data_IF_405278767538
#
_entry.id   IF_405278767538
#
_cell.length_a   1.000
_cell.length_b   1.000
_cell.length_c   1.000
_cell.angle_alpha   90.00
_cell.angle_beta   90.00
_cell.angle_gamma   90.00
#
_symmetry.space_group_name_H-M   'P 1'
#
loop_
_entity.id
_entity.type
_entity.pdbx_description
1 polymer ?
#
# COMPACT_ATOMS: atom_id res chain seq x y z
N UNK A 1 -37.19 3.52 5.79
CA UNK A 1 -36.57 2.57 5.36
C UNK A 1 -35.61 2.68 7.02
N UNK A 2 -34.94 2.29 8.28
CA UNK A 2 -33.59 1.62 8.39
C UNK A 2 -32.61 2.93 8.47
N UNK A 3 -32.42 3.96 9.56
CA UNK A 3 -31.43 4.00 10.20
C UNK A 3 -30.28 3.46 10.95
N UNK A 4 -31.20 2.15 11.14
CA UNK A 4 -30.17 0.99 12.12
C UNK A 4 -29.29 0.00 11.46
N UNK A 5 -30.02 0.04 10.25
CA UNK A 5 -29.09 -0.71 9.50
C UNK A 5 -27.44 -0.10 8.84
N UNK A 6 -28.04 1.04 8.83
CA UNK A 6 -26.58 1.69 8.38
C UNK A 6 -25.61 2.57 9.27
N UNK A 7 -26.36 2.49 10.35
CA UNK A 7 -25.44 2.69 11.66
C UNK A 7 -24.70 1.62 11.68
N UNK A 8 -24.94 -0.09 11.73
CA UNK A 8 -23.97 -0.90 12.02
C UNK A 8 -23.23 -1.22 10.64
N UNK A 9 -23.48 -0.83 9.56
CA UNK A 9 -22.33 -1.20 8.42
C UNK A 9 -21.67 -0.27 8.34
N UNK A 10 -22.03 1.32 8.93
CA UNK A 10 -20.95 2.46 8.64
C UNK A 10 -20.19 2.20 9.99
N UNK A 11 -20.35 1.31 11.09
CA UNK A 11 -19.31 1.19 12.38
C UNK A 11 -18.18 -0.20 11.82
N UNK A 12 -19.02 -1.26 11.31
CA UNK A 12 -18.09 -2.15 10.82
C UNK A 12 -16.74 -1.88 9.22
N UNK A 13 -17.48 -0.84 9.06
CA UNK A 13 -16.49 -0.14 7.79
C UNK A 13 -15.50 0.71 8.02
N UNK A 14 -15.65 1.15 9.47
CA UNK A 14 -14.49 2.61 10.41
C UNK A 14 -13.72 1.27 11.01
N UNK A 15 -14.29 0.39 11.39
CA UNK A 15 -13.63 -0.79 12.27
C UNK A 15 -13.04 -1.56 11.29
N UNK A 16 -12.90 -1.59 9.83
CA UNK A 16 -11.92 -1.88 8.83
C UNK A 16 -11.08 -1.35 8.65
N UNK A 17 -11.77 -0.20 8.37
CA UNK A 17 -10.49 1.37 8.04
C UNK A 17 -9.73 1.53 9.21
N UNK A 18 -9.68 1.36 10.70
CA UNK A 18 -9.08 1.42 11.59
C UNK A 18 -7.90 0.23 11.74
N UNK A 19 -8.11 -0.57 10.90
CA UNK A 19 -7.00 -1.99 10.53
C UNK A 19 -6.32 -1.45 9.63
N UNK A 20 -6.22 -0.55 8.95
CA UNK A 20 -5.41 0.54 7.59
C UNK A 20 -5.96 -0.60 6.01
N UNK A 21 -7.42 -0.95 6.41
CA UNK A 21 -8.56 -1.21 5.38
C UNK A 21 -8.87 -0.16 4.76
N UNK A 22 -8.94 0.00 3.21
CA UNK A 22 -9.66 0.41 2.95
C UNK A 22 -11.06 0.20 2.07
N UNK A 23 -12.36 1.34 1.96
CA UNK A 23 -13.59 0.27 1.70
C UNK A 23 -13.83 1.92 1.45
N UNK A 24 -14.68 0.80 0.39
CA UNK A 24 -15.41 2.29 -0.91
C UNK A 24 -17.17 1.98 -0.53
N UNK A 25 -17.55 3.17 -0.03
CA UNK A 25 -19.01 3.61 -0.14
C UNK A 25 -19.76 4.00 -1.43
N UNK A 26 -20.98 2.88 -1.50
CA UNK A 26 -21.54 2.90 -2.79
C UNK A 26 -23.13 3.62 -2.44
N UNK A 27 -23.60 4.34 -2.85
CA UNK A 27 -24.66 4.84 -3.36
C UNK A 27 -25.93 4.62 -4.55
N UNK A 28 -26.49 3.13 -4.29
CA UNK A 28 -27.52 3.01 -5.16
C UNK A 28 -26.71 2.19 -5.92
N UNK A 29 -25.66 1.17 -5.73
CA UNK A 29 -25.01 0.66 -6.62
C UNK A 29 -23.33 1.67 -7.36
N UNK A 30 -23.60 2.68 -7.01
CA UNK A 30 -23.17 3.50 -7.66
C UNK A 30 -21.37 4.00 -7.01
N UNK A 31 -20.12 3.78 -7.04
CA UNK A 31 -19.56 4.14 -6.01
C UNK A 31 -18.89 6.01 -5.62
N UNK A 32 -19.47 6.07 -4.26
CA UNK A 32 -19.74 7.49 -4.07
C UNK A 32 -18.13 8.58 -3.05
N UNK A 33 -17.66 7.57 -2.65
CA UNK A 33 -16.84 7.94 -1.67
C UNK A 33 -16.02 6.58 -1.04
N UNK A 34 -14.75 6.97 -0.47
CA UNK A 34 -13.99 6.32 -0.01
C UNK A 34 -13.40 6.06 0.99
N UNK A 35 -13.17 5.66 2.20
CA UNK A 35 -13.19 5.81 3.83
C UNK A 35 -11.44 4.84 3.45
N UNK A 36 -10.18 6.18 3.81
CA UNK A 36 -9.27 5.97 4.35
C UNK A 36 -8.76 5.68 5.63
N UNK A 37 -7.45 4.93 5.90
CA UNK A 37 -7.10 5.55 7.13
C UNK A 37 -6.20 7.12 6.83
N UNK A 38 -6.44 7.81 8.05
CA UNK A 38 -6.19 9.24 7.97
C UNK A 38 -4.60 9.02 7.68
N UNK A 39 -3.92 8.76 8.64
CA UNK A 39 -2.29 8.31 8.35
C UNK A 39 -2.60 7.28 7.64
N UNK A 40 -1.41 6.94 6.60
CA UNK A 40 -1.05 5.44 6.36
C UNK A 40 -0.19 5.19 7.58
N UNK A 41 -0.60 3.70 7.54
CA UNK A 41 -0.03 2.80 8.60
C UNK A 41 2.02 2.93 7.81
N UNK A 42 2.59 4.23 8.34
CA UNK A 42 3.48 4.12 8.32
C UNK A 42 4.51 3.89 9.38
N UNK A 43 4.49 2.51 9.23
CA UNK A 43 5.70 2.03 10.13
C UNK A 43 6.99 2.55 10.16
N UNK A 44 7.38 3.70 10.95
CA UNK A 44 8.99 3.89 10.49
C UNK A 44 9.97 2.70 11.11
N UNK A 45 9.29 1.84 12.10
CA UNK A 45 10.12 0.40 12.04
C UNK A 45 10.12 -0.37 11.30
N UNK A 46 8.91 -0.72 10.54
CA UNK A 46 8.64 -1.79 9.18
C UNK A 46 9.66 -1.08 7.66
N UNK A 47 9.38 -0.01 7.46
CA UNK A 47 10.53 1.08 6.64
C UNK A 47 11.76 0.67 6.73
N UNK A 48 12.46 0.67 8.44
CA UNK A 48 13.46 0.67 8.55
C UNK A 48 13.89 -0.85 8.67
N UNK A 49 13.45 -1.97 8.76
CA UNK A 49 13.59 -3.07 8.78
C UNK A 49 13.50 -3.69 7.41
N UNK A 50 13.36 -3.35 6.47
CA UNK A 50 13.28 -3.40 5.45
C UNK A 50 14.84 -2.26 4.63
N UNK A 51 15.02 -1.16 4.90
CA UNK A 51 16.20 -0.23 4.62
C UNK A 51 17.30 -1.44 5.39
N UNK A 52 17.24 -2.11 6.44
CA UNK A 52 18.34 -3.04 6.77
C UNK A 52 18.13 -4.11 6.48
N UNK A 53 17.34 -5.14 6.23
CA UNK A 53 17.43 -6.07 5.25
C UNK A 53 18.22 -6.08 4.06
N UNK A 54 17.76 -4.55 3.32
CA UNK A 54 18.02 -4.70 1.81
C UNK A 54 20.02 -4.52 1.65
N UNK A 55 20.34 -3.65 2.80
CA UNK A 55 21.80 -3.83 3.38
C UNK A 55 22.40 -4.92 3.25
N UNK A 56 22.01 -5.93 4.13
CA UNK A 56 22.48 -6.92 4.41
C UNK A 56 22.41 -7.65 3.66
N UNK A 57 21.22 -7.59 2.72
CA UNK A 57 21.37 -8.70 1.12
C UNK A 57 22.48 -8.00 0.07
N UNK A 58 22.86 -6.62 0.17
CA UNK A 58 23.71 -6.46 -0.69
C UNK A 58 25.14 -6.88 -1.29
N UNK A 59 25.44 -7.44 0.01
CA UNK A 59 26.72 -7.82 0.38
C UNK A 59 26.63 -9.44 -0.68
N UNK A 60 26.90 -9.54 -1.86
CA UNK A 60 27.11 -10.18 -2.88
C UNK A 60 25.89 -10.09 -4.02
N UNK A 61 24.71 -9.33 -3.73
CA UNK A 61 24.34 -9.36 -5.25
C UNK A 61 25.30 -8.59 -6.11
N UNK A 62 25.55 -9.28 -7.41
CA UNK A 62 26.10 -8.38 -8.72
C UNK A 62 25.66 -8.44 -10.01
N UNK A 63 25.58 -7.46 -10.40
CA UNK A 63 25.00 -8.03 -11.74
C UNK A 63 25.99 -8.61 -12.85
N UNK A 64 26.10 -9.71 -12.24
CA UNK A 64 27.33 -10.58 -13.21
C UNK A 64 28.45 -9.75 -14.21
N UNK A 65 29.38 -8.88 -13.92
CA UNK A 65 29.99 -8.27 -14.57
C UNK A 65 29.34 -7.17 -15.50
N UNK A 66 27.94 -7.17 -15.63
CA UNK A 66 27.13 -6.43 -16.33
C UNK A 66 27.23 -4.78 -15.68
N UNK A 67 27.66 -3.75 -16.35
CA UNK A 67 27.54 -2.24 -15.38
C UNK A 67 26.28 -1.94 -15.62
N UNK A 68 25.59 -1.07 -14.30
CA UNK A 68 24.31 -0.51 -14.65
C UNK A 68 24.09 0.30 -15.57
N UNK A 69 25.10 0.97 -16.06
CA UNK A 69 24.72 1.97 -17.49
C UNK A 69 24.39 1.59 -18.70
N UNK A 70 24.88 -0.36 -18.57
CA UNK A 70 24.22 -1.21 -19.85
C UNK A 70 22.58 -1.68 -19.94
N UNK A 71 22.04 -1.74 -18.50
CA UNK A 71 21.17 -2.29 -17.80
C UNK A 71 19.82 -0.86 -18.42
N UNK A 72 20.59 0.19 -18.71
CA UNK A 72 19.64 1.69 -18.99
C UNK A 72 19.72 1.83 -20.23
N UNK A 73 20.65 1.96 -20.78
CA UNK A 73 20.37 1.84 -22.14
C UNK A 73 19.56 1.07 -22.95
N UNK A 74 20.02 -0.46 -22.18
CA UNK A 74 18.61 -1.57 -23.30
C UNK A 74 17.61 -1.32 -22.98
N UNK A 75 17.12 -0.57 -21.61
CA UNK A 75 16.20 -0.40 -21.49
C UNK A 75 14.73 0.96 -22.49
N UNK A 76 16.10 2.14 -23.08
CA UNK A 76 16.00 2.77 -23.90
C UNK A 76 15.81 2.70 -25.06
N UNK A 77 15.86 1.21 -25.42
CA UNK A 77 15.75 0.95 -26.82
C UNK A 77 14.18 0.06 -27.34
N UNK A 78 13.24 0.04 -26.25
CA UNK A 78 12.02 -0.17 -26.57
C UNK A 78 10.89 0.72 -25.60
#
# INVERSE_FOLDING_TARGET
MDRSHIDEELDEALAQVRRGEQVILHHRGEPIARLVPVDPVWDKQDALKAVQHMKEWREGISLGGLRFKDLIHEGHKY
#
